data_IF_970988110189
#
_entry.id   IF_970988110189
#
_cell.length_a   1.000
_cell.length_b   1.000
_cell.length_c   1.000
_cell.angle_alpha   90.00
_cell.angle_beta   90.00
_cell.angle_gamma   90.00
#
_symmetry.space_group_name_H-M   'P 1'
#
loop_
_entity.id
_entity.type
_entity.pdbx_description
1 polymer ?
#
# COMPACT_ATOMS: atom_id res chain seq x y z
N UNK A 1 60.88 26.54 4.14
CA UNK A 1 59.87 25.61 2.80
C UNK A 1 58.82 24.66 3.56
N UNK A 2 58.23 25.11 3.32
CA UNK A 2 57.18 23.19 3.23
C UNK A 2 57.32 22.62 3.94
N UNK A 3 56.46 23.37 5.48
CA UNK A 3 55.64 21.98 6.02
C UNK A 3 53.70 22.30 5.78
N UNK A 4 54.04 21.17 4.68
CA UNK A 4 52.47 20.96 4.22
C UNK A 4 52.19 19.29 4.64
N UNK A 5 52.19 19.24 5.14
CA UNK A 5 51.35 17.29 5.65
C UNK A 5 51.23 16.93 7.17
N UNK A 6 50.04 17.71 7.12
CA UNK A 6 49.29 17.67 8.21
C UNK A 6 47.83 17.81 8.41
N UNK A 7 47.12 18.26 6.94
CA UNK A 7 45.30 18.72 6.94
C UNK A 7 44.64 18.00 5.69
N UNK A 8 45.00 16.73 5.67
CA UNK A 8 44.29 16.02 4.69
C UNK A 8 43.54 14.43 5.45
N UNK A 9 43.07 14.78 6.71
CA UNK A 9 42.45 13.30 7.33
C UNK A 9 41.36 13.71 7.95
N UNK A 10 40.71 14.76 7.84
CA UNK A 10 39.56 14.60 8.81
C UNK A 10 38.33 15.31 7.93
N UNK A 11 38.28 15.41 6.58
CA UNK A 11 36.89 15.73 5.93
C UNK A 11 36.85 14.98 4.90
N UNK A 12 35.53 13.37 5.00
CA UNK A 12 35.26 12.70 3.96
C UNK A 12 35.11 11.25 4.87
N UNK A 13 33.98 11.28 6.12
CA UNK A 13 33.67 9.73 5.97
C UNK A 13 31.93 9.70 7.10
N UNK A 14 31.73 10.95 6.80
CA UNK A 14 29.95 11.19 7.11
C UNK A 14 29.35 10.18 5.79
N UNK A 15 29.16 9.01 5.11
CA UNK A 15 28.77 8.21 4.25
C UNK A 15 27.67 7.78 5.05
N UNK A 16 26.54 8.55 5.86
CA UNK A 16 25.07 8.51 5.82
C UNK A 16 24.58 7.37 4.85
N UNK A 17 24.67 6.19 5.26
CA UNK A 17 24.52 5.13 4.64
C UNK A 17 22.65 5.21 4.85
N UNK A 18 21.87 6.22 3.66
CA UNK A 18 20.56 6.26 3.54
C UNK A 18 20.40 4.55 3.20
N UNK A 19 20.24 4.05 4.14
CA UNK A 19 19.66 2.37 3.80
C UNK A 19 17.93 3.03 3.55
N UNK A 20 17.81 2.68 2.18
CA UNK A 20 16.75 3.09 1.08
C UNK A 20 15.87 1.75 2.13
N UNK A 21 14.96 2.07 3.33
CA UNK A 21 14.16 0.96 3.77
C UNK A 21 13.14 0.34 2.63
N UNK A 22 13.43 -1.15 2.11
CA UNK A 22 12.40 -1.57 1.63
C UNK A 22 10.96 -1.77 2.30
N UNK A 23 10.00 -0.47 1.62
CA UNK A 23 8.61 -0.58 2.18
C UNK A 23 8.21 -2.01 0.99
N UNK A 24 6.99 -2.73 2.03
CA UNK A 24 6.35 -3.53 1.66
C UNK A 24 5.53 -3.34 0.68
N UNK A 25 5.14 -3.59 -0.42
CA UNK A 25 4.39 -3.16 -1.26
C UNK A 25 3.03 -4.45 -2.37
N UNK A 26 1.95 -4.09 -1.42
CA UNK A 26 1.23 -5.79 -1.97
C UNK A 26 0.62 -4.44 -3.17
N UNK A 27 0.39 -5.16 -4.58
CA UNK A 27 -0.50 -5.01 -5.44
C UNK A 27 -1.40 -5.37 -5.86
N UNK A 28 -2.75 -4.69 -6.09
CA UNK A 28 -3.64 -5.52 -6.63
C UNK A 28 -4.44 -5.31 -7.92
N UNK A 29 -4.85 -5.91 -8.69
CA UNK A 29 -6.00 -5.09 -9.99
C UNK A 29 -7.31 -6.46 -9.88
N UNK A 30 -8.53 -5.37 -10.92
CA UNK A 30 -9.35 -6.04 -10.62
C UNK A 30 -9.63 -5.52 -12.05
N UNK A 31 -10.06 -6.15 -13.25
CA UNK A 31 -10.35 -5.80 -14.95
C UNK A 31 -11.78 -5.82 -14.96
N UNK A 32 -12.26 -4.73 -15.50
CA UNK A 32 -13.57 -4.86 -16.38
C UNK A 32 -14.99 -4.62 -14.87
N UNK A 33 -14.86 -4.48 -14.09
CA UNK A 33 -15.86 -4.83 -12.62
C UNK A 33 -17.19 -4.35 -13.52
N UNK A 34 -17.38 -3.17 -14.46
CA UNK A 34 -18.71 -2.62 -14.76
C UNK A 34 -18.78 -2.56 -16.23
N UNK A 35 -18.19 -3.58 -16.83
CA UNK A 35 -18.31 -3.65 -18.35
C UNK A 35 -18.18 -2.60 -19.01
N UNK A 36 -17.02 -1.74 -18.26
CA UNK A 36 -16.58 -0.58 -18.88
C UNK A 36 -14.90 -0.91 -19.77
N UNK A 37 -14.44 -1.97 -19.47
CA UNK A 37 -12.80 -1.89 -20.21
C UNK A 37 -11.78 -1.13 -19.00
N UNK A 38 -12.13 -0.83 -17.33
CA UNK A 38 -11.33 -0.17 -17.43
C UNK A 38 -10.55 -1.28 -16.08
N UNK A 39 -9.27 -0.72 -15.79
CA UNK A 39 -8.44 -1.96 -14.77
C UNK A 39 -8.31 -1.23 -13.40
N UNK A 40 -9.08 -1.31 -12.49
CA UNK A 40 -8.65 -0.77 -10.99
C UNK A 40 -7.26 -1.34 -10.04
N UNK A 41 -7.05 -0.88 -9.67
CA UNK A 41 -5.83 -0.71 -9.11
C UNK A 41 -6.44 -0.69 -7.59
N UNK A 42 -5.18 -1.50 -6.51
CA UNK A 42 -5.17 -0.85 -4.59
C UNK A 42 -3.75 -1.36 -4.88
N UNK A 43 -2.83 -0.44 -3.84
CA UNK A 43 -1.85 -0.73 -3.40
C UNK A 43 -2.19 -0.74 -1.96
N UNK A 44 -1.56 -1.52 -0.98
CA UNK A 44 -1.49 -2.22 0.40
C UNK A 44 0.52 -1.65 0.65
N UNK A 45 0.65 -0.50 1.45
CA UNK A 45 1.81 -0.37 1.97
C UNK A 45 2.07 -0.47 3.24
N UNK A 46 2.85 -1.74 3.84
CA UNK A 46 2.85 -1.60 5.59
C UNK A 46 4.52 -0.20 5.51
N UNK A 47 4.08 0.03 6.62
CA UNK A 47 5.67 0.31 7.65
C UNK A 47 6.59 -1.05 7.82
N UNK A 48 7.75 -1.20 7.83
CA UNK A 48 8.60 -1.78 8.39
C UNK A 48 8.73 -2.19 10.13
N UNK A 49 8.74 -0.93 10.20
CA UNK A 49 8.70 -0.19 11.96
C UNK A 49 7.08 -0.15 12.53
N UNK A 50 6.17 -0.22 11.59
CA UNK A 50 4.98 -0.30 12.20
C UNK A 50 3.82 -1.06 11.39
N UNK A 51 4.17 -2.82 11.20
CA UNK A 51 3.39 -3.34 10.73
C UNK A 51 1.70 -3.14 11.12
N UNK A 52 1.09 -2.35 11.75
CA UNK A 52 -0.30 -2.47 12.46
C UNK A 52 -0.90 -0.84 11.54
N UNK A 53 -0.06 0.07 10.95
CA UNK A 53 -0.84 0.85 9.94
C UNK A 53 -0.01 0.48 9.16
N UNK A 54 -1.15 -0.01 7.72
CA UNK A 54 -1.20 0.17 6.12
C UNK A 54 -1.87 1.20 6.04
N UNK A 55 -0.51 1.83 4.91
CA UNK A 55 -2.16 2.92 3.47
C UNK A 55 -2.02 2.13 2.99
N UNK A 56 -3.24 2.75 2.10
CA UNK A 56 -3.98 1.82 0.92
C UNK A 56 -4.38 3.00 -0.17
N UNK A 57 -4.03 2.76 -1.46
CA UNK A 57 -3.67 3.97 -2.77
C UNK A 57 -4.97 2.87 -3.50
N UNK A 58 -5.89 3.67 -4.51
CA UNK A 58 -6.46 3.75 -5.21
C UNK A 58 -6.01 4.41 -6.84
N UNK A 59 -6.27 3.44 -7.25
CA UNK A 59 -5.93 4.43 -9.16
C UNK A 59 -6.53 3.90 -10.54
N UNK A 60 -6.75 3.76 -11.59
CA UNK A 60 -7.38 3.23 -12.74
C UNK A 60 -6.35 2.99 -13.74
N UNK A 61 -6.69 2.21 -14.67
CA UNK A 61 -6.01 2.58 -15.78
C UNK A 61 -6.12 3.60 -16.81
N UNK A 62 -7.30 4.31 -16.75
CA UNK A 62 -7.36 5.33 -17.09
C UNK A 62 -6.73 6.85 -16.59
N UNK A 63 -6.56 6.50 -15.35
CA UNK A 63 -6.11 7.64 -14.67
C UNK A 63 -4.91 7.54 -13.54
N UNK A 64 -4.06 7.47 -13.90
CA UNK A 64 -2.64 6.52 -12.93
C UNK A 64 -2.13 7.50 -11.51
N UNK A 65 -3.33 8.86 -11.57
CA UNK A 65 -2.78 9.89 -10.55
C UNK A 65 -3.29 8.93 -9.25
N UNK A 66 -2.54 8.69 -7.94
CA UNK A 66 -2.84 7.73 -6.95
C UNK A 66 -3.81 8.47 -6.00
N UNK A 67 -4.74 7.74 -5.49
CA UNK A 67 -5.85 8.92 -4.41
C UNK A 67 -5.23 7.54 -3.11
N UNK A 68 -4.85 8.71 -2.12
CA UNK A 68 -4.50 7.90 -0.88
C UNK A 68 -6.32 7.68 -0.23
N UNK A 69 -6.60 6.46 0.33
CA UNK A 69 -7.51 5.96 0.79
C UNK A 69 -7.81 6.40 2.22
N UNK A 70 -8.80 6.99 3.14
CA UNK A 70 -8.90 7.55 4.35
C UNK A 70 -8.73 6.39 5.08
N UNK A 71 -8.19 5.25 5.87
CA UNK A 71 -8.47 4.25 6.72
C UNK A 71 -9.26 4.46 7.78
N UNK A 72 -10.44 4.09 8.45
CA UNK A 72 -11.41 4.32 9.33
C UNK A 72 -11.78 3.37 10.27
N UNK A 73 -11.32 1.54 10.21
CA UNK A 73 -10.98 1.03 11.01
C UNK A 73 -10.37 -0.32 10.02
N UNK A 74 -9.05 -1.33 11.30
CA UNK A 74 -8.57 -2.34 10.82
C UNK A 74 -9.26 -3.48 11.84
N UNK A 75 -9.39 -4.38 11.00
CA UNK A 75 -9.84 -5.60 12.27
C UNK A 75 -9.16 -6.71 11.60
N UNK A 76 -8.66 -7.67 12.12
CA UNK A 76 -8.26 -9.13 12.13
C UNK A 76 -9.30 -9.86 12.81
N UNK A 77 -9.83 -11.10 11.77
CA UNK A 77 -10.14 -12.21 12.20
C UNK A 77 -10.08 -13.02 11.63
N UNK A 78 -9.74 -14.11 12.95
CA UNK A 78 -9.19 -15.43 12.29
C UNK A 78 -9.69 -16.45 12.48
N UNK A 79 -9.76 -17.55 11.60
CA UNK A 79 -10.86 -18.30 11.37
C UNK A 79 -9.90 -19.61 11.16
N UNK A 80 -9.88 -20.48 12.40
CA UNK A 80 -9.04 -21.76 12.27
C UNK A 80 -7.64 -21.33 11.95
N UNK A 81 -6.83 -21.35 10.91
CA UNK A 81 -5.34 -21.30 10.95
C UNK A 81 -5.11 -19.89 9.65
N UNK A 82 -6.14 -19.43 9.29
CA UNK A 82 -6.62 -18.37 8.66
C UNK A 82 -6.63 -17.14 8.93
N UNK A 83 -6.03 -16.02 8.69
CA UNK A 83 -6.19 -14.55 9.36
C UNK A 83 -6.61 -14.08 7.99
N UNK A 84 -7.67 -13.32 8.78
CA UNK A 84 -8.04 -12.28 7.15
C UNK A 84 -8.55 -10.80 7.74
N UNK A 85 -7.91 -10.04 7.09
CA UNK A 85 -7.84 -8.41 7.53
C UNK A 85 -8.65 -7.64 6.92
N UNK A 86 -9.69 -7.06 7.82
CA UNK A 86 -10.85 -6.27 7.05
C UNK A 86 -10.66 -4.74 7.20
N UNK A 87 -10.24 -4.34 6.07
CA UNK A 87 -10.24 -2.58 6.69
C UNK A 87 -11.15 -1.89 5.67
N UNK A 88 -12.00 -0.80 6.69
CA UNK A 88 -13.03 0.17 6.09
C UNK A 88 -11.92 1.40 5.67
N UNK A 89 -12.41 1.49 4.08
CA UNK A 89 -12.02 2.65 3.83
C UNK A 89 -12.96 3.37 3.21
N UNK A 90 -12.36 4.72 2.60
CA UNK A 90 -13.37 5.92 2.31
C UNK A 90 -12.31 6.95 1.32
N UNK A 91 -12.68 7.18 0.32
CA UNK A 91 -12.47 8.23 -0.66
C UNK A 91 -11.91 9.68 0.35
N UNK A 92 -11.13 10.55 0.44
CA UNK A 92 -10.48 11.68 0.74
C UNK A 92 -11.81 12.39 1.26
N UNK A 93 -12.23 13.06 0.23
CA UNK A 93 -13.71 13.90 -0.06
C UNK A 93 -14.83 13.26 -0.30
N UNK A 94 -14.86 11.46 0.34
CA UNK A 94 -16.08 11.09 -0.09
C UNK A 94 -17.02 10.23 1.23
N UNK A 95 -17.89 10.65 0.96
CA UNK A 95 -18.48 9.98 2.29
C UNK A 95 -18.77 7.88 2.58
N UNK A 96 -18.87 8.07 1.17
CA UNK A 96 -19.06 5.89 0.73
C UNK A 96 -18.08 5.47 1.22
N UNK A 97 -18.54 4.23 2.40
CA UNK A 97 -17.29 3.59 2.86
C UNK A 97 -17.43 2.15 2.10
N UNK A 98 -16.22 2.04 1.72
CA UNK A 98 -15.78 0.32 1.29
C UNK A 98 -15.45 -0.18 2.12
N UNK A 99 -15.29 -1.57 2.08
CA UNK A 99 -14.88 -2.58 2.97
C UNK A 99 -13.58 -3.64 1.97
N UNK A 100 -12.48 -3.49 2.60
CA UNK A 100 -11.44 -4.31 1.89
C UNK A 100 -11.10 -5.48 2.62
N UNK A 101 -11.01 -6.21 2.26
CA UNK A 101 -11.31 -8.03 3.26
C UNK A 101 -10.26 -8.61 2.32
N UNK A 102 -8.84 -8.89 3.41
CA UNK A 102 -7.64 -9.17 2.29
C UNK A 102 -7.74 -11.18 3.09
N UNK A 103 -7.74 -11.83 2.08
CA UNK A 103 -7.86 -13.10 2.11
C UNK A 103 -6.54 -13.80 1.58
N UNK A 104 -6.28 -15.13 2.47
CA UNK A 104 -4.82 -15.76 1.51
C UNK A 104 -5.51 -16.27 -0.24
N UNK A 105 -4.69 -15.37 -1.00
CA UNK A 105 -4.44 -15.32 -2.15
C UNK A 105 -5.47 -14.45 -3.18
N UNK A 106 -5.69 -13.60 -2.22
CA UNK A 106 -6.27 -12.08 -2.80
C UNK A 106 -6.85 -11.36 -1.89
N UNK A 107 -7.92 -10.05 -2.28
CA UNK A 107 -8.43 -9.31 -1.66
C UNK A 107 -9.63 -8.95 -2.98
N UNK A 108 -10.74 -8.96 -1.60
CA UNK A 108 -12.03 -8.31 -1.96
C UNK A 108 -12.72 -7.04 -1.75
N UNK A 109 -13.43 -6.19 -2.33
CA UNK A 109 -13.75 -4.71 -2.09
C UNK A 109 -15.09 -5.02 -1.77
N UNK A 110 -15.68 -4.68 -1.03
CA UNK A 110 -17.28 -4.10 -0.87
C UNK A 110 -17.37 -3.22 -0.76
N UNK A 111 -18.53 -2.78 -1.77
CA UNK A 111 -19.19 -1.59 -1.87
C UNK A 111 -20.54 -1.25 -0.92
N UNK A 112 -20.89 0.09 -0.75
CA UNK A 112 -22.21 -0.04 0.25
C UNK A 112 -23.72 -1.11 -0.73
N UNK A 113 -23.61 -0.72 -1.82
CA UNK A 113 -25.16 -1.33 -2.42
C UNK A 113 -24.91 -3.23 -2.92
N UNK A 114 -24.03 -3.75 -1.81
CA UNK A 114 -23.06 -5.08 -1.81
C UNK A 114 -22.70 -5.89 -2.92
N UNK A 115 -22.36 -4.75 -3.74
CA UNK A 115 -21.46 -5.25 -4.82
C UNK A 115 -19.55 -5.80 -4.59
N UNK A 116 -19.54 -6.95 -4.64
CA UNK A 116 -18.56 -7.73 -4.46
C UNK A 116 -17.43 -7.50 -5.75
N UNK A 117 -16.15 -6.65 -5.11
CA UNK A 117 -15.08 -6.43 -6.27
C UNK A 117 -13.78 -8.02 -6.04
N UNK A 118 -13.54 -8.55 -6.95
CA UNK A 118 -12.26 -9.52 -6.77
C UNK A 118 -11.62 -8.99 -7.57
N UNK A 119 -10.11 -8.45 -6.65
CA UNK A 119 -9.18 -8.17 -7.10
C UNK A 119 -7.69 -9.58 -6.96
N UNK A 120 -7.21 -9.86 -7.76
CA UNK A 120 -6.06 -10.82 -7.83
C UNK A 120 -4.88 -9.66 -7.52
N UNK A 121 -3.80 -10.60 -6.83
CA UNK A 121 -2.44 -9.81 -6.39
C UNK A 121 -1.74 -9.72 -7.78
N UNK A 122 -0.49 -8.87 -7.75
CA UNK A 122 0.51 -8.95 -8.78
C UNK A 122 1.40 -8.66 -7.76
N UNK A 123 2.56 -9.68 -8.44
CA UNK A 123 4.00 -9.54 -8.00
C UNK A 123 4.46 -8.09 -8.03
N UNK A 124 5.71 -7.69 -7.33
CA UNK A 124 6.44 -6.63 -8.07
C UNK A 124 7.64 -7.14 -8.85
#
# INVERSE_FOLDING_TARGET
MTKQLFFLLLVGMFFSTISAQAQWRNKYKCHNFYGNGITEYIISKSDKNNSKVAEYWYYTSRNAKRIKLVVLSTKEVISGMEGTTIVKVRFPNGKTIYTLEFVPGGLYCLAPNGKKQAYTYIPN
#
